data_IF_056957653719
#
_entry.id   IF_056957653719
#
_cell.length_a   1.000
_cell.length_b   1.000
_cell.length_c   1.000
_cell.angle_alpha   90.00
_cell.angle_beta   90.00
_cell.angle_gamma   90.00
#
_symmetry.space_group_name_H-M   'P 1'
#
loop_
_entity.id
_entity.type
_entity.pdbx_description
1 polymer ?
#
# COMPACT_ATOMS: atom_id res chain seq x y z
N UNK A 1 13.60 14.09 15.55
CA UNK A 1 12.14 14.83 15.44
C UNK A 1 11.82 15.19 17.02
N UNK A 2 12.81 15.00 18.15
CA UNK A 2 12.91 15.58 19.07
C UNK A 2 13.82 16.66 19.36
N UNK A 3 14.40 17.36 18.10
CA UNK A 3 14.87 18.29 18.07
C UNK A 3 14.42 19.54 17.82
N UNK A 4 13.28 19.62 17.89
CA UNK A 4 12.22 20.92 18.56
C UNK A 4 11.30 20.60 19.23
N UNK A 5 11.56 21.01 20.59
CA UNK A 5 10.72 20.61 21.92
C UNK A 5 9.29 21.29 21.63
N UNK A 6 8.80 20.12 20.87
CA UNK A 6 7.25 20.33 20.05
C UNK A 6 6.15 19.68 21.01
N UNK A 7 5.61 20.30 21.38
CA UNK A 7 4.55 19.56 21.94
C UNK A 7 3.60 18.10 21.27
N UNK A 8 3.27 16.69 21.64
CA UNK A 8 2.71 15.94 21.35
C UNK A 8 1.36 16.08 20.28
N UNK A 9 1.06 16.93 21.22
CA UNK A 9 -0.69 17.39 20.44
C UNK A 9 -0.08 18.72 18.95
N UNK A 10 0.87 18.81 19.17
CA UNK A 10 1.10 19.98 17.99
C UNK A 10 1.41 19.14 16.82
N UNK A 11 2.17 17.99 17.01
CA UNK A 11 2.58 17.08 15.96
C UNK A 11 1.55 16.06 15.69
N UNK A 12 1.08 15.92 16.47
CA UNK A 12 -0.28 14.93 15.52
C UNK A 12 -1.17 15.54 14.75
N UNK A 13 -1.33 16.80 15.65
CA UNK A 13 -2.22 17.63 14.46
C UNK A 13 -1.33 18.12 12.90
N UNK A 14 -0.59 18.58 12.85
CA UNK A 14 0.70 18.92 11.70
C UNK A 14 0.85 17.55 11.01
N UNK A 15 0.87 16.36 11.40
CA UNK A 15 0.62 15.19 10.83
C UNK A 15 -0.77 14.34 10.33
N UNK A 16 -1.50 14.83 10.75
CA UNK A 16 -2.49 14.12 10.58
C UNK A 16 -2.94 12.98 11.50
N UNK A 17 -2.02 12.52 12.78
CA UNK A 17 -2.18 11.36 13.26
C UNK A 17 -2.34 11.72 14.59
N UNK A 18 -3.22 10.05 15.07
CA UNK A 18 -3.91 10.63 16.55
C UNK A 18 -2.23 10.40 17.25
N UNK A 19 -3.24 11.52 18.44
CA UNK A 19 -1.86 11.51 19.70
C UNK A 19 -1.16 10.14 19.69
N UNK A 20 -1.86 9.11 20.67
CA UNK A 20 -1.04 7.73 21.29
C UNK A 20 -0.63 7.16 20.27
N UNK A 21 -0.86 7.38 18.61
CA UNK A 21 0.54 7.05 17.86
C UNK A 21 1.18 7.68 17.63
N UNK A 22 1.56 8.83 17.23
CA UNK A 22 2.37 9.72 17.54
C UNK A 22 3.47 9.29 19.09
N UNK A 23 2.64 9.24 20.21
CA UNK A 23 3.50 8.38 21.23
C UNK A 23 4.11 7.04 21.33
N UNK A 24 3.24 6.17 20.93
CA UNK A 24 3.84 5.27 20.56
C UNK A 24 4.65 5.31 19.73
N UNK A 25 4.87 6.09 18.30
CA UNK A 25 6.36 6.19 17.33
C UNK A 25 7.11 6.99 18.50
N UNK A 26 7.10 7.75 18.96
CA UNK A 26 8.13 8.21 19.91
C UNK A 26 8.91 7.52 20.80
N UNK A 27 8.02 6.77 21.18
CA UNK A 27 8.32 5.52 22.35
C UNK A 27 9.46 4.04 21.76
N UNK A 28 8.70 4.37 20.20
CA UNK A 28 9.19 3.15 19.25
C UNK A 28 10.75 3.53 19.27
N UNK A 29 11.11 5.19 18.87
CA UNK A 29 12.04 5.67 18.36
C UNK A 29 11.74 5.74 16.79
N UNK A 30 10.51 4.84 15.98
CA UNK A 30 10.77 5.17 15.01
C UNK A 30 9.03 4.92 14.39
N UNK A 31 8.25 5.11 13.51
CA UNK A 31 6.90 5.38 13.01
C UNK A 31 6.95 3.50 13.10
N UNK A 32 6.19 2.85 13.33
CA UNK A 32 5.29 1.50 12.89
C UNK A 32 5.46 1.22 11.54
N UNK A 33 6.15 0.46 11.24
CA UNK A 33 6.53 -0.74 9.66
C UNK A 33 4.87 -0.51 8.93
N UNK A 34 5.03 -0.36 7.80
CA UNK A 34 3.42 -0.50 7.52
C UNK A 34 3.35 -1.78 7.50
N UNK A 35 1.93 -2.05 8.39
CA UNK A 35 1.05 -2.80 8.37
C UNK A 35 0.00 -2.95 7.29
N UNK A 36 -0.23 -3.53 6.43
CA UNK A 36 -1.39 -3.39 5.39
C UNK A 36 -2.37 -3.99 6.21
N UNK A 37 -3.61 -2.72 6.41
CA UNK A 37 -4.60 -2.84 7.60
C UNK A 37 -5.27 -3.18 6.67
N UNK A 38 -5.58 -4.70 6.87
CA UNK A 38 -6.95 -5.29 5.96
C UNK A 38 -8.09 -4.14 6.29
N UNK A 39 -8.82 -3.58 5.58
CA UNK A 39 -10.19 -2.67 6.20
C UNK A 39 -11.14 -4.07 5.83
N UNK A 40 -11.93 -5.24 6.79
CA UNK A 40 -12.77 -5.27 6.99
C UNK A 40 -13.98 -4.37 7.16
N UNK A 41 -14.73 -4.67 5.52
CA UNK A 41 -16.31 -3.46 5.87
C UNK A 41 -16.64 -3.94 7.17
N UNK A 42 -16.91 -3.45 8.01
CA UNK A 42 -18.19 -3.65 9.01
C UNK A 42 -19.19 -3.98 8.75
N UNK A 43 -19.95 -5.11 9.70
CA UNK A 43 -21.32 -5.44 9.25
C UNK A 43 -22.39 -4.25 9.29
N UNK A 44 -21.91 -3.46 9.56
CA UNK A 44 -22.84 -2.06 9.22
C UNK A 44 -22.84 -1.79 7.62
N UNK A 45 -21.88 -2.29 7.17
CA UNK A 45 -20.95 -1.08 5.58
C UNK A 45 -22.23 -1.94 4.92
N UNK A 46 -23.41 -2.89 4.53
CA UNK A 46 -23.94 -3.20 3.61
C UNK A 46 -25.20 -2.44 3.98
N UNK A 47 -25.84 -2.41 5.19
CA UNK A 47 -26.46 -1.46 5.40
C UNK A 47 -26.51 0.07 5.68
N UNK A 48 -25.28 0.97 5.45
CA UNK A 48 -25.20 1.62 5.83
C UNK A 48 -26.25 2.95 5.21
N UNK A 49 -26.30 3.25 3.74
CA UNK A 49 -27.11 3.71 2.76
C UNK A 49 -28.73 3.65 3.10
N UNK A 50 -28.67 2.44 3.49
CA UNK A 50 -30.57 2.44 3.96
C UNK A 50 -30.58 3.05 5.70
N UNK A 51 -29.93 3.25 6.16
CA UNK A 51 -29.57 3.99 7.59
C UNK A 51 -29.70 5.10 7.71
N UNK A 52 -28.86 5.41 6.58
CA UNK A 52 -28.80 7.07 5.93
C UNK A 52 -30.17 7.75 5.34
N UNK A 53 -30.93 6.62 4.60
CA UNK A 53 -32.07 7.22 3.89
C UNK A 53 -33.09 7.68 5.10
N UNK A 54 -33.23 6.19 5.87
CA UNK A 54 -34.10 6.49 7.23
C UNK A 54 -34.02 7.76 8.16
N UNK A 55 -32.68 7.55 8.26
CA UNK A 55 -32.15 9.28 8.99
C UNK A 55 -32.43 10.24 8.63
N UNK A 56 -32.75 10.38 6.94
CA UNK A 56 -33.05 11.71 6.74
C UNK A 56 -34.70 11.77 6.35
N UNK A 57 -35.35 10.65 6.37
CA UNK A 57 -36.74 10.72 6.52
C UNK A 57 -37.15 11.02 8.17
N UNK A 58 -36.27 10.99 8.88
CA UNK A 58 -36.48 11.66 9.93
C UNK A 58 -36.45 10.39 11.18
N UNK A 59 -36.42 9.24 10.64
CA UNK A 59 -36.65 8.21 11.83
C UNK A 59 -35.18 7.85 12.52
N UNK A 60 -35.17 8.45 13.75
CA UNK A 60 -34.34 8.78 14.79
C UNK A 60 -34.32 7.63 15.83
N UNK A 61 -35.22 6.54 15.53
CA UNK A 61 -35.27 5.51 16.90
C UNK A 61 -34.10 4.22 16.71
N UNK A 62 -33.07 4.37 17.07
CA UNK A 62 -32.57 3.13 17.05
C UNK A 62 -33.07 1.69 17.18
N UNK A 63 -34.20 1.43 17.78
CA UNK A 63 -34.43 0.34 18.07
C UNK A 63 -35.32 -0.33 17.18
N UNK A 64 -36.11 0.90 16.51
CA UNK A 64 -36.79 0.82 15.36
C UNK A 64 -35.80 0.02 14.02
N UNK A 65 -34.78 1.04 13.91
CA UNK A 65 -33.48 0.98 12.93
C UNK A 65 -33.05 -0.57 13.08
N UNK A 66 -32.63 -0.48 14.43
CA UNK A 66 -32.19 -2.32 14.67
C UNK A 66 -33.35 -3.31 14.25
N UNK A 67 -34.36 -3.08 14.24
CA UNK A 67 -35.93 -4.23 14.19
C UNK A 67 -35.12 -3.97 12.39
N UNK A 68 -35.74 -2.83 12.28
CA UNK A 68 -35.88 -3.07 10.07
C UNK A 68 -34.33 -3.73 9.85
N UNK A 69 -33.28 -3.32 9.70
CA UNK A 69 -32.11 -3.99 9.21
C UNK A 69 -31.69 -5.75 10.04
N UNK A 70 -32.53 -5.96 11.03
CA UNK A 70 -32.59 -7.50 11.12
C UNK A 70 -33.28 -8.09 9.94
N UNK A 71 -34.46 -7.23 9.91
CA UNK A 71 -35.58 -8.38 8.92
C UNK A 71 -34.48 -8.33 7.75
N UNK A 72 -33.48 -7.60 7.30
CA UNK A 72 -32.99 -7.58 5.96
C UNK A 72 -31.57 -8.26 6.42
N UNK A 73 -31.77 -9.11 7.68
CA UNK A 73 -30.43 -10.37 7.77
C UNK A 73 -29.18 -9.68 8.25
N UNK A 74 -29.11 -8.36 9.03
CA UNK A 74 -28.25 -7.82 9.76
C UNK A 74 -28.13 -8.65 10.94
N UNK A 75 -27.00 -9.36 11.13
CA UNK A 75 -26.71 -10.28 12.62
C UNK A 75 -26.18 -9.18 14.07
N UNK A 76 -25.92 -8.24 13.72
CA UNK A 76 -25.21 -7.52 14.68
C UNK A 76 -25.75 -7.23 16.15
N UNK A 77 -25.55 -6.47 17.25
CA UNK A 77 -26.16 -6.08 18.31
C UNK A 77 -26.93 -4.74 18.61
N UNK A 78 -27.91 -4.56 19.07
CA UNK A 78 -28.61 -3.16 19.21
C UNK A 78 -27.58 -2.08 19.26
N UNK A 79 -26.72 -1.97 20.50
CA UNK A 79 -25.13 -1.07 20.65
C UNK A 79 -24.26 -0.12 19.42
N UNK A 80 -24.08 -1.52 18.75
CA UNK A 80 -23.37 -1.63 17.24
C UNK A 80 -24.70 -0.51 16.70
N UNK A 81 -25.54 -0.28 16.12
CA UNK A 81 -26.86 0.41 15.36
C UNK A 81 -26.85 1.83 16.56
N UNK A 82 -26.93 1.55 17.57
CA UNK A 82 -26.53 3.12 18.11
C UNK A 82 -25.31 3.85 18.35
N UNK A 83 -24.52 3.17 18.16
CA UNK A 83 -23.22 3.67 18.45
C UNK A 83 -22.76 4.31 17.07
N UNK A 84 -23.27 3.58 15.85
CA UNK A 84 -23.14 3.82 14.61
C UNK A 84 -24.36 5.31 14.17
N UNK A 85 -24.95 5.50 14.89
CA UNK A 85 -26.40 6.80 14.93
C UNK A 85 -25.53 7.79 15.27
N UNK A 86 -24.64 7.98 16.61
CA UNK A 86 -24.52 8.69 17.70
C UNK A 86 -23.24 9.25 16.85
N UNK A 87 -22.30 8.28 16.38
CA UNK A 87 -21.32 8.72 15.50
C UNK A 87 -21.33 9.74 14.44
N UNK A 88 -22.57 9.58 13.57
CA UNK A 88 -23.12 10.01 12.65
C UNK A 88 -23.85 11.28 12.95
N UNK A 89 -24.66 11.35 13.69
CA UNK A 89 -24.91 12.94 14.70
C UNK A 89 -23.93 13.61 14.66
N UNK A 90 -22.53 13.55 15.79
CA UNK A 90 -21.37 13.83 16.45
C UNK A 90 -20.74 14.26 15.26
N UNK A 91 -20.37 13.63 14.10
CA UNK A 91 -20.31 13.77 12.66
C UNK A 91 -20.65 15.31 11.64
N UNK A 92 -22.17 15.07 12.04
CA UNK A 92 -22.75 15.89 11.49
C UNK A 92 -22.49 17.77 11.88
N UNK A 93 -22.46 17.49 12.96
CA UNK A 93 -22.09 18.48 14.25
C UNK A 93 -21.01 18.89 14.55
N UNK A 94 -20.12 18.15 14.33
CA UNK A 94 -18.60 18.15 14.20
C UNK A 94 -18.63 18.98 12.51
N UNK A 95 -18.45 20.20 12.40
CA UNK A 95 -17.46 20.72 11.18
C UNK A 95 -15.92 20.49 11.55
N UNK A 96 -15.93 18.95 11.20
CA UNK A 96 -14.19 18.48 11.05
C UNK A 96 -13.49 18.96 9.72
N UNK A 97 -12.35 19.31 10.40
CA UNK A 97 -11.57 19.62 8.92
C UNK A 97 -11.58 18.37 8.11
N UNK A 98 -11.94 18.01 7.37
CA UNK A 98 -12.00 17.38 5.83
C UNK A 98 -10.30 17.04 6.46
N UNK A 99 -10.45 15.87 7.03
CA UNK A 99 -8.94 14.92 6.98
C UNK A 99 -8.00 15.30 5.89
N UNK A 100 -6.37 16.20 6.01
CA UNK A 100 -5.64 16.49 4.94
C UNK A 100 -5.24 15.35 4.31
N UNK A 101 -5.55 15.16 2.73
CA UNK A 101 -5.20 13.88 2.10
C UNK A 101 -3.89 13.51 2.59
N UNK A 102 -3.61 11.95 3.52
CA UNK A 102 -2.61 11.23 3.79
C UNK A 102 -1.23 11.70 3.10
N UNK A 103 -0.35 12.13 3.96
CA UNK A 103 1.14 12.40 3.18
C UNK A 103 1.45 11.14 2.48
N UNK A 104 1.60 10.85 1.16
CA UNK A 104 2.03 10.26 0.30
C UNK A 104 3.18 9.19 0.87
N UNK A 105 2.86 7.89 1.46
CA UNK A 105 3.37 6.90 2.65
C UNK A 105 3.67 5.59 1.43
N UNK A 106 5.19 5.14 2.06
CA UNK A 106 5.03 3.57 1.45
C UNK A 106 4.96 3.69 0.14
N UNK A 107 3.93 2.79 -0.69
CA UNK A 107 4.44 2.57 -2.57
C UNK A 107 4.07 4.01 -3.14
N UNK A 108 3.56 4.64 -2.83
CA UNK A 108 3.23 6.15 -3.64
C UNK A 108 4.45 7.13 -3.10
N UNK A 109 4.73 7.08 -1.68
CA UNK A 109 5.97 7.91 -1.78
C UNK A 109 7.25 7.05 -2.69
N UNK A 110 7.46 5.72 -2.52
CA UNK A 110 8.37 5.40 -3.45
C UNK A 110 8.11 5.51 -4.81
N UNK A 111 7.15 5.31 -5.53
CA UNK A 111 6.79 5.51 -6.65
C UNK A 111 7.28 6.75 -7.22
N UNK A 112 6.71 8.12 -6.26
CA UNK A 112 6.73 9.13 -6.69
C UNK A 112 8.47 9.51 -6.43
N UNK A 113 9.33 9.24 -5.87
CA UNK A 113 10.28 9.20 -5.79
C UNK A 113 11.32 8.57 -6.96
N UNK A 114 10.73 7.35 -7.45
CA UNK A 114 11.44 6.72 -8.92
C UNK A 114 10.98 6.88 -10.00
N UNK A 115 9.51 6.97 -10.42
CA UNK A 115 8.95 7.61 -11.30
C UNK A 115 9.41 9.13 -12.05
N UNK A 116 9.95 9.14 -12.52
CA UNK A 116 10.38 10.36 -13.59
C UNK A 116 9.03 11.07 -14.30
N UNK A 117 8.32 11.68 -14.19
CA UNK A 117 7.16 12.28 -14.29
C UNK A 117 7.29 13.71 -14.91
N UNK A 118 7.50 13.97 -16.21
CA UNK A 118 6.78 15.26 -16.69
C UNK A 118 5.82 16.50 -16.13
N UNK A 119 4.76 15.47 -15.41
CA UNK A 119 3.56 16.14 -14.88
C UNK A 119 3.59 16.59 -14.10
N UNK A 120 4.70 16.41 -13.19
CA UNK A 120 4.66 16.93 -11.34
C UNK A 120 4.06 18.28 -10.89
N UNK A 121 3.15 18.00 -9.88
CA UNK A 121 2.59 19.67 -9.52
C UNK A 121 3.78 20.13 -8.66
N UNK A 122 3.80 21.02 -9.00
CA UNK A 122 4.56 21.89 -8.21
C UNK A 122 4.47 21.97 -6.75
N UNK A 123 3.80 21.37 -6.23
CA UNK A 123 3.56 20.97 -4.59
C UNK A 123 3.95 19.73 -4.23
N UNK A 124 4.83 19.29 -5.27
CA UNK A 124 4.84 17.39 -5.03
C UNK A 124 6.72 17.78 -5.31
N UNK A 125 6.64 18.78 -6.58
CA UNK A 125 8.57 19.15 -6.39
C UNK A 125 8.95 19.28 -5.16
N UNK A 126 8.34 20.70 -4.56
CA UNK A 126 8.63 21.54 -3.85
C UNK A 126 8.94 20.07 -1.82
N UNK A 127 7.89 19.34 -2.42
CA UNK A 127 7.99 18.00 -1.12
C UNK A 127 8.69 17.38 -1.67
N UNK A 128 9.33 16.76 -2.53
CA UNK A 128 10.31 15.59 -2.98
C UNK A 128 11.79 17.04 -2.55
N UNK A 129 12.28 17.69 -3.02
CA UNK A 129 12.77 18.48 -2.55
C UNK A 129 13.46 18.51 -1.01
N UNK A 130 12.32 19.19 -0.33
CA UNK A 130 12.32 19.33 1.27
C UNK A 130 13.17 17.59 2.00
N UNK A 131 12.21 17.04 1.07
CA UNK A 131 12.30 15.65 1.52
C UNK A 131 13.87 15.38 1.75
N UNK A 132 13.97 15.47 -0.01
CA UNK A 132 15.79 14.77 0.10
C UNK A 132 16.69 15.99 0.72
N UNK A 133 16.62 17.33 1.30
CA UNK A 133 17.14 17.55 1.94
C UNK A 133 17.31 17.39 3.53
N UNK A 134 16.16 17.27 3.95
CA UNK A 134 16.15 16.85 5.36
C UNK A 134 16.44 15.09 5.28
N UNK A 135 16.40 14.26 4.30
CA UNK A 135 17.05 13.05 4.92
C UNK A 135 18.08 12.38 3.54
N UNK A 136 18.78 13.10 3.72
CA UNK A 136 20.31 12.65 2.83
C UNK A 136 20.26 11.42 2.22
N UNK A 137 20.38 10.84 3.46
CA UNK A 137 20.16 9.03 3.63
C UNK A 137 19.42 8.35 2.03
N UNK A 138 18.24 8.92 1.98
CA UNK A 138 17.03 8.80 1.14
C UNK A 138 17.22 9.16 -0.05
N UNK A 139 18.08 10.29 -0.45
CA UNK A 139 18.41 10.97 -1.42
C UNK A 139 19.50 9.80 -2.25
N UNK A 140 20.39 9.95 -1.29
CA UNK A 140 21.19 9.07 -1.71
C UNK A 140 20.90 7.55 -2.45
N UNK A 141 20.34 6.70 -1.93
CA UNK A 141 19.34 5.54 -1.92
C UNK A 141 18.27 5.76 -3.27
N UNK A 142 17.20 7.16 -3.84
CA UNK A 142 16.51 7.55 -4.64
C UNK A 142 17.68 7.72 -6.10
N UNK A 143 19.17 8.33 -5.81
CA UNK A 143 19.85 8.51 -6.85
C UNK A 143 20.63 6.97 -7.86
N UNK A 144 20.66 6.25 -6.30
CA UNK A 144 21.08 4.93 -6.86
C UNK A 144 20.08 4.12 -7.50
N UNK A 145 18.91 4.38 -7.09
CA UNK A 145 17.86 3.35 -7.93
C UNK A 145 17.90 3.87 -9.50
N UNK A 146 17.35 5.39 -9.49
CA UNK A 146 17.53 5.73 -10.65
C UNK A 146 18.75 5.47 -11.66
N UNK A 147 19.60 5.21 -11.34
CA UNK A 147 21.15 4.89 -12.15
C UNK A 147 20.60 3.77 -12.18
N UNK A 148 20.07 2.66 -11.84
CA UNK A 148 20.07 1.26 -11.57
C UNK A 148 19.30 1.13 -12.93
N UNK A 149 18.11 1.92 -12.74
CA UNK A 149 16.66 2.17 -14.22
C UNK A 149 17.50 2.47 -15.00
N UNK A 150 18.36 3.46 -15.08
CA UNK A 150 18.71 4.10 -16.76
C UNK A 150 19.55 3.65 -17.16
N UNK A 151 20.44 2.57 -16.38
CA UNK A 151 21.61 1.31 -17.04
C UNK A 151 20.79 0.48 -17.56
N UNK A 152 19.76 -0.22 -17.09
CA UNK A 152 18.85 -1.21 -17.61
C UNK A 152 17.82 -0.49 -18.84
N UNK A 153 17.13 1.33 -18.49
CA UNK A 153 16.66 1.08 -19.87
C UNK A 153 17.39 1.83 -20.61
N UNK A 154 18.24 2.24 -20.90
CA UNK A 154 18.76 3.29 -21.76
C UNK A 154 20.46 2.52 -22.27
N UNK A 155 20.59 1.44 -21.33
CA UNK A 155 21.82 0.17 -21.82
C UNK A 155 22.94 1.25 -22.35
N UNK A 156 23.28 1.73 -20.86
CA UNK A 156 24.94 3.04 -20.27
C UNK A 156 25.84 1.75 -20.59
N UNK A 157 26.97 2.38 -21.02
CA UNK A 157 28.34 1.60 -20.91
C UNK A 157 28.81 1.72 -19.35
N UNK A 158 27.97 1.93 -18.26
CA UNK A 158 28.20 1.82 -17.15
C UNK A 158 28.66 0.51 -16.41
N UNK A 159 29.64 0.63 -15.71
CA UNK A 159 30.05 -1.13 -15.29
C UNK A 159 28.89 -1.19 -14.27
N UNK A 160 28.27 -2.46 -14.48
CA UNK A 160 27.71 -2.60 -13.56
C UNK A 160 28.26 -3.05 -11.83
N UNK A 161 29.41 -3.55 -12.23
CA UNK A 161 30.16 -3.78 -10.79
C UNK A 161 30.40 -2.55 -9.89
N UNK A 162 30.66 -1.43 -10.68
CA UNK A 162 30.72 0.10 -10.44
C UNK A 162 29.32 0.40 -9.75
N UNK A 163 28.46 0.37 -10.22
CA UNK A 163 27.14 0.51 -9.75
C UNK A 163 26.63 -0.34 -8.17
N UNK A 164 27.32 -1.25 -8.56
CA UNK A 164 27.16 -2.39 -7.27
C UNK A 164 27.81 -1.81 -5.83
N UNK A 165 28.83 -1.27 -6.33
CA UNK A 165 29.69 -1.09 -5.01
C UNK A 165 29.19 0.47 -4.76
N UNK A 166 28.91 1.28 -5.21
CA UNK A 166 28.19 2.65 -4.94
C UNK A 166 27.08 2.35 -3.96
N UNK A 167 26.46 1.04 -4.61
CA UNK A 167 25.01 0.97 -4.09
C UNK A 167 25.35 0.45 -2.30
N UNK A 168 26.36 -0.64 -2.17
CA UNK A 168 26.62 -0.64 -0.79
C UNK A 168 26.43 0.27 -0.10
N UNK A 169 26.90 1.44 -0.19
CA UNK A 169 27.09 3.04 0.74
C UNK A 169 25.66 3.34 1.08
N UNK A 170 24.07 2.75 0.03
CA UNK A 170 23.10 3.42 0.31
C UNK A 170 22.28 2.65 1.84
N UNK A 171 21.71 2.87 2.37
CA UNK A 171 20.57 1.72 3.07
C UNK A 171 20.51 0.82 2.15
N UNK A 172 20.11 0.80 0.70
CA UNK A 172 20.15 -0.68 -0.04
C UNK A 172 21.21 -1.78 -0.09
N UNK A 173 22.29 -1.68 1.17
CA UNK A 173 23.17 -2.44 1.15
C UNK A 173 22.73 -4.10 0.71
N UNK A 174 21.21 -4.47 1.89
CA UNK A 174 21.30 -5.81 1.52
C UNK A 174 20.91 -6.23 0.13
N UNK A 175 19.75 -5.46 -0.26
CA UNK A 175 19.30 -6.00 -1.45
C UNK A 175 20.80 -5.83 -2.53
N UNK A 176 21.48 -4.76 -2.54
CA UNK A 176 22.48 -4.87 -3.62
C UNK A 176 23.49 -6.10 -3.37
N UNK A 177 23.66 -6.88 -2.13
CA UNK A 177 24.20 -8.14 -1.56
C UNK A 177 23.46 -8.85 -2.12
N UNK A 178 22.44 -9.27 -2.20
CA UNK A 178 21.78 -9.92 -2.84
C UNK A 178 21.37 -10.05 -4.65
N UNK A 179 21.70 -9.44 -5.16
CA UNK A 179 22.27 -9.02 -6.86
C UNK A 179 23.67 -9.64 -7.02
N UNK A 180 24.33 -9.27 -5.73
CA UNK A 180 25.67 -9.85 -6.23
C UNK A 180 25.99 -11.44 -5.68
N UNK A 181 24.95 -11.55 -4.96
CA UNK A 181 24.74 -13.47 -5.09
C UNK A 181 24.43 -13.87 -6.17
N UNK A 182 23.77 -12.95 -7.18
CA UNK A 182 22.91 -13.21 -8.55
C UNK A 182 23.77 -12.84 -9.45
N UNK A 183 24.78 -12.17 -9.50
CA UNK A 183 25.37 -11.71 -10.37
C UNK A 183 25.34 -12.33 -11.55
N UNK A 184 25.67 -13.65 -12.06
CA UNK A 184 25.88 -14.78 -13.35
C UNK A 184 24.70 -14.24 -13.80
N UNK A 185 23.38 -14.78 -12.82
CA UNK A 185 21.92 -14.44 -13.41
C UNK A 185 21.80 -13.36 -13.67
N UNK A 186 22.09 -11.98 -13.18
CA UNK A 186 21.98 -10.79 -13.64
C UNK A 186 22.27 -10.47 -14.86
N UNK A 187 23.73 -10.59 -15.24
CA UNK A 187 24.63 -10.60 -16.40
C UNK A 187 23.97 -11.15 -17.41
N UNK A 188 23.28 -12.76 -17.61
CA UNK A 188 22.73 -13.76 -18.32
C UNK A 188 21.84 -12.59 -18.47
N UNK A 189 20.85 -11.76 -17.76
CA UNK A 189 19.17 -11.84 -18.15
C UNK A 189 19.93 -9.78 -18.87
N UNK A 190 20.88 -9.57 -18.64
CA UNK A 190 21.09 -8.20 -19.58
C UNK A 190 21.73 -8.69 -21.51
N UNK A 191 22.29 -10.01 -21.68
CA UNK A 191 22.81 -10.31 -22.23
C UNK A 191 22.28 -11.45 -23.61
N UNK A 192 21.29 -12.19 -22.93
CA UNK A 192 20.48 -12.98 -23.62
C UNK A 192 18.87 -12.26 -23.73
N UNK A 193 18.40 -12.54 -24.58
CA UNK A 193 16.63 -12.25 -24.97
C UNK A 193 15.62 -13.30 -24.43
N UNK A 194 16.33 -14.32 -23.34
CA UNK A 194 15.62 -15.07 -23.32
C UNK A 194 14.85 -14.62 -21.09
N UNK A 195 13.63 -14.98 -21.70
CA UNK A 195 13.26 -14.24 -20.60
C UNK A 195 11.80 -15.76 -19.91
N UNK A 196 11.76 -15.83 -18.22
CA UNK A 196 10.96 -17.14 -17.94
C UNK A 196 9.72 -16.38 -17.63
N UNK A 197 9.31 -15.61 -18.14
CA UNK A 197 7.97 -14.61 -17.90
C UNK A 197 7.06 -15.44 -18.95
N UNK A 198 7.44 -16.12 -19.97
CA UNK A 198 5.95 -16.95 -20.50
C UNK A 198 5.82 -18.28 -19.44
N UNK A 199 7.33 -18.99 -19.17
CA UNK A 199 6.74 -20.19 -18.44
C UNK A 199 6.09 -19.62 -17.15
N UNK A 200 6.35 -18.77 -16.44
CA UNK A 200 6.10 -18.27 -14.73
C UNK A 200 4.24 -17.79 -15.36
N UNK A 201 3.84 -17.47 -16.16
CA UNK A 201 2.25 -16.89 -16.83
C UNK A 201 1.99 -18.17 -16.91
N UNK A 202 2.32 -19.65 -17.57
CA UNK A 202 1.69 -20.96 -17.43
C UNK A 202 2.11 -21.81 -16.31
N UNK A 203 3.02 -21.65 -15.24
CA UNK A 203 2.65 -22.27 -14.12
C UNK A 203 1.96 -21.13 -13.39
N UNK A 204 1.60 -20.25 -13.78
CA UNK A 204 0.56 -19.46 -12.58
C UNK A 204 -0.75 -19.64 -13.18
N UNK A 205 -1.16 -19.86 -14.21
CA UNK A 205 -2.48 -20.76 -14.88
C UNK A 205 -2.38 -21.72 -14.20
N UNK A 206 -1.53 -22.67 -14.64
CA UNK A 206 -1.32 -24.65 -13.82
C UNK A 206 -1.91 -24.22 -12.16
N UNK A 207 -1.72 -23.15 -11.47
CA UNK A 207 -1.81 -23.11 -10.44
C UNK A 207 -3.24 -22.67 -9.99
N UNK A 208 -3.71 -22.08 -10.75
CA UNK A 208 -5.19 -21.23 -10.63
C UNK A 208 -5.85 -22.54 -11.01
N UNK A 209 -5.55 -23.24 -12.03
CA UNK A 209 -6.80 -24.35 -12.08
C UNK A 209 -6.50 -25.49 -11.21
N UNK A 210 -5.42 -25.87 -10.85
CA UNK A 210 -4.80 -26.23 -9.31
C UNK A 210 -5.74 -25.38 -8.47
N UNK A 211 -5.62 -24.83 -8.08
CA UNK A 211 -6.42 -23.74 -7.24
C UNK A 211 -8.13 -24.13 -6.96
N UNK A 212 -8.91 -23.66 -8.28
CA UNK A 212 -10.01 -23.85 -8.38
C UNK A 212 -10.64 -25.29 -8.27
N UNK A 213 -9.72 -26.16 -8.21
CA UNK A 213 -9.64 -27.81 -8.05
C UNK A 213 -9.62 -27.92 -6.65
N UNK A 214 -9.65 -27.48 -5.53
CA UNK A 214 -8.81 -27.37 -4.24
C UNK A 214 -7.82 -28.60 -4.28
N UNK A 215 -6.84 -28.17 -5.43
CA UNK A 215 -5.67 -28.97 -4.86
C UNK A 215 -5.97 -30.32 -5.41
N UNK A 216 -6.83 -31.21 -5.46
CA UNK A 216 -6.90 -32.11 -6.13
C UNK A 216 -7.21 -32.65 -7.52
N UNK A 217 -6.56 -31.96 -8.09
CA UNK A 217 -6.20 -31.72 -9.63
C UNK A 217 -5.03 -32.90 -9.61
N UNK A 218 -4.72 -34.13 -10.55
CA UNK A 218 -3.31 -35.22 -10.51
C UNK A 218 -3.20 -34.37 -11.64
N UNK A 219 -2.01 -34.85 -12.23
CA UNK A 219 -1.23 -34.74 -13.74
C UNK A 219 -2.44 -34.87 -14.60
N UNK A 220 -2.88 -36.20 -15.00
CA UNK A 220 -4.01 -36.49 -16.14
C UNK A 220 -5.12 -35.70 -16.05
N UNK A 221 -5.95 -35.34 -15.02
CA UNK A 221 -6.67 -34.26 -14.92
C UNK A 221 -6.22 -32.65 -15.39
N UNK A 222 -4.74 -32.14 -14.90
CA UNK A 222 -4.83 -30.88 -14.89
C UNK A 222 -4.07 -30.91 -16.61
N UNK A 223 -3.53 -31.96 -16.95
CA UNK A 223 -3.28 -32.19 -18.45
C UNK A 223 -4.31 -32.36 -19.67
N UNK A 224 -5.50 -33.06 -19.19
CA UNK A 224 -6.94 -32.91 -19.53
C UNK A 224 -7.75 -31.72 -19.67
N UNK A 225 -7.46 -30.74 -18.76
CA UNK A 225 -8.20 -29.09 -18.85
C UNK A 225 -7.23 -28.05 -19.55
N UNK A 226 -6.01 -28.31 -19.40
CA UNK A 226 -4.75 -27.19 -19.76
C UNK A 226 -5.48 -27.38 -21.46
N UNK A 227 -5.40 -29.04 -22.11
CA UNK A 227 -5.46 -29.05 -23.67
C UNK A 227 -6.59 -28.97 -24.20
N UNK A 228 -7.84 -29.27 -23.20
CA UNK A 228 -8.88 -28.96 -23.75
C UNK A 228 -10.06 -27.77 -23.14
N UNK A 229 -9.15 -26.99 -22.49
CA UNK A 229 -9.56 -25.72 -22.47
C UNK A 229 -9.71 -24.76 -23.88
N UNK A 230 -11.02 -24.93 -24.25
CA UNK A 230 -11.18 -24.40 -25.73
C UNK A 230 -11.04 -22.79 -25.61
N UNK A 231 -10.14 -22.07 -26.79
CA UNK A 231 -10.04 -20.49 -26.41
C UNK A 231 -11.40 -20.17 -26.40
N UNK A 232 -12.37 -19.37 -25.52
CA UNK A 232 -13.45 -18.11 -25.57
C UNK A 232 -12.71 -16.88 -26.06
#
# INVERSE_FOLDING_TARGET
MRAKRQTINRIAQTIGAERKTVRRWLRQGHPSTWQRRIFRPGIMVPYAAYLDQRLMEGCHNAARLHGEIMAMGFSGRYGSVRDWIVSRRSSADACHPVPAKPMPMGRNLARMLTTESDNRSEKEVLFIQRLMTAAPMLAQATAWVRNMQDFFTKKTQASLEKLLEEGKKTPLSRFVNGLRRDLSAVQAALHTPWTTNPVEGQISRLKMIKHTMFGRAGFKLLRARVLHAKCA
#
